data_IF_541528356781
#
_entry.id   IF_541528356781
#
_cell.length_a   1.000
_cell.length_b   1.000
_cell.length_c   1.000
_cell.angle_alpha   90.00
_cell.angle_beta   90.00
_cell.angle_gamma   90.00
#
_symmetry.space_group_name_H-M   'P 1'
#
loop_
_entity.id
_entity.type
_entity.pdbx_description
1 polymer ?
#
# COMPACT_ATOMS: atom_id res chain seq x y z
N UNK A 1 -9.38 14.67 11.58
CA UNK A 1 -8.06 15.06 12.05
C UNK A 1 -8.14 15.63 11.44
N UNK A 2 -7.17 16.69 12.89
CA UNK A 2 -6.69 18.15 12.65
C UNK A 2 -5.68 18.42 11.76
N UNK A 3 -5.01 17.55 10.75
CA UNK A 3 -4.25 17.17 10.00
C UNK A 3 -4.90 17.68 8.58
N UNK A 4 -6.23 17.25 8.18
CA UNK A 4 -6.78 17.86 7.10
C UNK A 4 -7.18 18.87 7.05
N UNK A 5 -7.23 19.95 7.91
CA UNK A 5 -7.85 21.25 7.94
C UNK A 5 -6.76 22.00 8.20
N UNK A 6 -5.63 21.94 8.16
CA UNK A 6 -4.66 23.38 8.42
C UNK A 6 -3.28 22.41 6.91
N UNK A 7 -3.19 21.76 6.13
CA UNK A 7 -2.65 20.98 5.30
C UNK A 7 -1.19 22.10 5.28
N UNK A 8 -1.58 23.32 4.92
CA UNK A 8 0.24 24.52 5.20
C UNK A 8 0.78 24.40 5.86
N UNK A 9 0.13 24.34 7.50
CA UNK A 9 0.97 24.08 8.60
C UNK A 9 1.17 22.72 8.83
N UNK A 10 0.75 21.90 8.34
CA UNK A 10 1.26 20.53 8.83
C UNK A 10 2.04 19.84 8.28
N UNK A 11 2.59 20.32 6.71
CA UNK A 11 3.21 19.25 6.05
C UNK A 11 4.52 19.98 5.74
N UNK A 12 5.61 19.45 5.39
CA UNK A 12 7.05 19.51 4.82
C UNK A 12 6.84 19.87 3.68
N UNK A 13 7.58 21.03 2.80
CA UNK A 13 8.00 20.78 1.51
C UNK A 13 7.81 19.33 0.95
N UNK A 14 7.19 19.02 -0.06
CA UNK A 14 7.26 17.72 -0.79
C UNK A 14 6.59 16.60 0.27
N UNK A 15 6.16 16.62 0.96
CA UNK A 15 4.71 15.83 1.81
C UNK A 15 3.56 15.84 0.98
N UNK A 16 3.04 14.86 0.79
CA UNK A 16 1.76 14.91 0.34
C UNK A 16 0.79 13.87 1.17
N UNK A 17 -1.17 14.05 1.79
CA UNK A 17 -1.81 13.12 1.80
C UNK A 17 -1.77 11.97 0.62
N UNK A 18 -2.09 10.99 0.95
CA UNK A 18 -3.02 10.12 0.01
C UNK A 18 -4.12 10.26 0.13
N UNK A 19 -4.86 10.49 -0.79
CA UNK A 19 -6.23 10.76 -0.98
C UNK A 19 -7.01 9.50 -0.59
N UNK A 20 -7.58 9.12 0.85
CA UNK A 20 -8.64 8.16 0.94
C UNK A 20 -10.02 9.08 0.22
N UNK A 21 -10.89 7.89 0.25
CA UNK A 21 -12.01 8.76 -0.27
C UNK A 21 -12.70 9.80 0.62
N UNK A 22 -12.35 10.24 2.29
CA UNK A 22 -12.29 11.44 2.74
C UNK A 22 -11.69 12.55 3.07
N UNK A 23 -11.15 12.71 1.94
CA UNK A 23 -10.09 13.71 1.90
C UNK A 23 -10.70 15.01 0.41
N UNK A 24 -10.76 16.04 0.72
CA UNK A 24 -11.30 17.08 -0.61
C UNK A 24 -9.99 17.06 -1.27
N UNK A 25 -10.41 17.31 -2.41
CA UNK A 25 -8.75 17.57 -3.47
C UNK A 25 -8.84 19.10 -3.64
N UNK A 26 -7.30 18.76 -2.91
CA UNK A 26 -6.58 19.96 -2.09
C UNK A 26 -5.32 19.78 -3.40
N UNK A 27 -4.50 20.86 -3.46
CA UNK A 27 -2.84 20.93 -3.69
C UNK A 27 -1.81 20.32 -2.95
N UNK A 28 -2.34 19.70 -1.68
CA UNK A 28 -1.24 18.62 -0.73
C UNK A 28 -2.30 17.68 -1.04
N UNK A 29 -3.14 17.23 -1.55
CA UNK A 29 -3.83 15.77 -1.38
C UNK A 29 -4.16 15.09 -3.12
N UNK A 30 -3.02 14.19 -3.64
CA UNK A 30 -2.73 13.36 -4.33
C UNK A 30 -4.24 12.45 -4.63
N UNK A 31 -4.51 12.97 -5.46
CA UNK A 31 -6.40 12.64 -5.88
C UNK A 31 -6.71 11.24 -5.49
N UNK A 32 -7.81 10.81 -5.51
CA UNK A 32 -7.74 9.13 -5.31
C UNK A 32 -8.53 8.50 -6.49
N UNK A 33 -7.69 7.54 -6.78
CA UNK A 33 -7.43 6.82 -8.10
C UNK A 33 -9.17 7.14 -8.50
N UNK A 34 -9.23 7.24 -10.18
CA UNK A 34 -10.56 7.38 -11.04
C UNK A 34 -10.94 8.95 -10.45
N UNK A 35 -10.54 9.59 -9.78
CA UNK A 35 -11.20 10.86 -9.62
C UNK A 35 -10.82 12.56 -11.03
N UNK A 36 -11.22 12.62 -11.27
CA UNK A 36 -11.81 13.92 -12.86
C UNK A 36 -10.30 14.23 -12.96
N UNK A 37 -10.09 14.94 -11.68
CA UNK A 37 -8.47 15.37 -11.86
C UNK A 37 -7.67 14.94 -11.76
N UNK A 38 -7.59 13.37 -11.97
CA UNK A 38 -6.40 12.25 -12.07
C UNK A 38 -6.30 12.36 -13.88
N UNK A 39 -6.73 12.75 -14.24
CA UNK A 39 -6.74 12.49 -16.08
C UNK A 39 -5.31 13.24 -16.83
N UNK A 40 -4.32 13.97 -15.87
CA UNK A 40 -2.89 14.08 -16.02
C UNK A 40 -2.35 13.07 -16.53
N UNK A 41 -1.45 13.20 -17.29
CA UNK A 41 -0.36 11.90 -17.67
C UNK A 41 0.50 11.83 -16.44
N UNK A 42 1.03 13.27 -15.37
CA UNK A 42 1.61 12.33 -14.51
C UNK A 42 1.22 11.49 -12.96
N UNK A 43 -0.05 12.08 -13.36
CA UNK A 43 -0.96 11.58 -12.32
C UNK A 43 -0.86 9.49 -12.74
N UNK A 44 -1.21 9.49 -14.33
CA UNK A 44 -1.32 7.79 -14.62
C UNK A 44 0.08 7.39 -14.69
N UNK A 45 0.88 7.83 -14.52
CA UNK A 45 2.04 7.34 -14.65
C UNK A 45 2.13 6.87 -12.79
N UNK A 46 2.28 8.14 -11.72
CA UNK A 46 2.21 7.87 -10.40
C UNK A 46 1.21 6.20 -10.39
N UNK A 47 -0.22 6.19 -10.48
CA UNK A 47 -0.94 5.69 -10.42
C UNK A 47 -0.65 4.13 -11.09
N UNK A 48 -0.14 4.12 -12.38
CA UNK A 48 0.61 3.01 -12.90
C UNK A 48 1.92 2.30 -11.79
N UNK A 49 2.66 2.91 -11.14
CA UNK A 49 3.86 2.75 -10.13
C UNK A 49 3.54 2.28 -8.61
N UNK A 50 2.14 2.96 -8.71
CA UNK A 50 1.85 2.21 -7.53
C UNK A 50 0.56 1.21 -7.77
N UNK A 51 -0.19 0.42 -8.83
CA UNK A 51 -1.03 -0.23 -9.24
C UNK A 51 0.26 -1.59 -8.84
N UNK A 52 1.68 -1.36 -10.08
CA UNK A 52 2.75 -1.83 -10.05
C UNK A 52 3.50 -2.78 -8.83
N UNK A 53 3.39 -1.56 -8.10
CA UNK A 53 3.91 -2.17 -6.78
C UNK A 53 2.83 -3.12 -6.36
N UNK A 54 1.83 -2.45 -5.99
CA UNK A 54 1.04 -3.33 -5.24
C UNK A 54 1.19 -5.06 -5.71
N UNK A 55 0.96 -4.72 -7.06
CA UNK A 55 1.02 -6.24 -7.61
C UNK A 55 2.08 -7.15 -6.80
N UNK A 56 3.70 -6.34 -7.34
CA UNK A 56 4.62 -6.94 -6.57
C UNK A 56 4.47 -7.18 -4.83
N UNK A 57 3.99 -6.29 -4.32
CA UNK A 57 3.64 -6.69 -2.72
C UNK A 57 3.00 -7.65 -2.43
N UNK A 58 2.05 -7.52 -3.06
CA UNK A 58 0.90 -8.93 -3.44
C UNK A 58 1.32 -10.33 -3.09
N UNK A 59 2.54 -10.33 -4.88
CA UNK A 59 2.98 -11.68 -4.50
C UNK A 59 4.04 -12.18 -4.19
N UNK A 60 4.81 -11.42 -3.56
CA UNK A 60 5.66 -11.65 -2.47
C UNK A 60 5.10 -11.95 -1.34
N UNK A 61 4.08 -11.40 -0.96
CA UNK A 61 3.82 -12.04 0.28
C UNK A 61 3.19 -13.11 0.05
N UNK A 62 2.53 -13.06 -0.95
CA UNK A 62 1.82 -15.00 -1.37
C UNK A 62 3.10 -15.92 -1.36
N UNK A 63 4.40 -15.42 -1.63
CA UNK A 63 5.49 -16.39 -1.76
C UNK A 63 5.83 -16.30 -0.64
N UNK A 64 5.94 -15.71 0.35
CA UNK A 64 6.55 -15.62 2.06
C UNK A 64 5.35 -16.69 2.90
N UNK A 65 4.00 -16.11 2.32
CA UNK A 65 2.95 -17.28 3.33
C UNK A 65 3.21 -18.84 2.51
N UNK A 66 3.41 -19.07 1.32
CA UNK A 66 3.66 -20.53 0.91
C UNK A 66 4.61 -20.98 1.21
N UNK A 67 5.97 -19.99 1.93
CA UNK A 67 7.28 -20.90 2.34
C UNK A 67 6.93 -21.27 3.97
N UNK A 68 6.72 -19.63 4.36
CA UNK A 68 5.58 -20.52 5.61
C UNK A 68 5.08 -21.93 5.96
N UNK A 69 4.04 -21.92 5.44
CA UNK A 69 3.19 -22.78 5.42
C UNK A 69 3.60 -24.44 4.91
N UNK A 70 5.14 -24.50 4.11
CA UNK A 70 5.93 -25.40 3.66
C UNK A 70 7.29 -25.88 4.93
N UNK A 71 7.38 -24.63 5.72
CA UNK A 71 8.31 -24.74 7.04
C UNK A 71 7.55 -25.42 8.03
N UNK A 72 6.29 -24.97 8.20
CA UNK A 72 5.07 -25.45 9.46
C UNK A 72 5.35 -26.81 9.25
N UNK A 73 4.60 -27.47 8.05
CA UNK A 73 4.58 -28.93 7.67
C UNK A 73 5.77 -29.31 7.97
N UNK A 74 6.29 -29.32 7.20
CA UNK A 74 7.76 -29.67 7.93
C UNK A 74 8.56 -29.89 9.18
N UNK A 75 8.09 -29.07 10.35
CA UNK A 75 8.29 -28.89 11.63
C UNK A 75 7.05 -29.73 12.41
N UNK A 76 5.83 -29.68 11.50
CA UNK A 76 4.86 -30.55 12.61
C UNK A 76 5.11 -32.13 12.09
N UNK A 77 5.57 -32.63 11.01
CA UNK A 77 6.29 -34.17 10.59
C UNK A 77 7.72 -34.46 11.51
N UNK A 78 7.99 -33.58 11.49
CA UNK A 78 9.17 -33.60 12.13
C UNK A 78 8.71 -33.57 13.72
N UNK A 79 8.07 -33.31 14.15
CA UNK A 79 7.70 -33.04 15.81
C UNK A 79 6.79 -34.55 16.23
N UNK A 80 5.95 -34.95 15.35
CA UNK A 80 5.02 -36.09 15.37
C UNK A 80 5.92 -37.25 14.87
N UNK A 81 7.59 -37.18 14.03
CA UNK A 81 8.60 -38.46 14.35
C UNK A 81 8.85 -38.12 15.88
N UNK A 82 9.37 -37.73 16.32
CA UNK A 82 9.92 -37.32 17.64
C UNK A 82 8.76 -38.07 18.76
N UNK A 83 7.31 -37.66 18.92
CA UNK A 83 6.69 -38.40 19.54
C UNK A 83 6.45 -37.32 20.68
N UNK A 84 6.54 -36.27 20.39
CA UNK A 84 6.21 -35.20 21.02
C UNK A 84 4.99 -34.58 20.47
#
# INVERSE_FOLDING_TARGET
>A
MKIAQTPLESYEKDQYLLADLAYENSPWVVPAYGAVVAQNEDYHTFDYFLAKSRVRIEKEIGILQAWWFYLREMWNQMRDKQGI
#
